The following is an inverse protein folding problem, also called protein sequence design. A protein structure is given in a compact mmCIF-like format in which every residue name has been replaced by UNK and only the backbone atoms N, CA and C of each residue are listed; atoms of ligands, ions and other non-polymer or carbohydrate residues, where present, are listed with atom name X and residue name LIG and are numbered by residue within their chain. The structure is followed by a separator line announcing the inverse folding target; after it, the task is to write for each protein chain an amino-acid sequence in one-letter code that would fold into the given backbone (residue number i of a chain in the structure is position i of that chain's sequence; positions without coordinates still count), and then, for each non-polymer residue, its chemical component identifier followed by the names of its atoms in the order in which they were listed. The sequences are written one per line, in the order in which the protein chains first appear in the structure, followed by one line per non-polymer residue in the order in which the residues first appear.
data_IF_093345112853
#
_entry.id   IF_093345112853
#
_cell.length_a   1.000
_cell.length_b   1.000
_cell.length_c   1.000
_cell.angle_alpha   90.00
_cell.angle_beta   90.00
_cell.angle_gamma   90.00
#
_symmetry.space_group_name_H-M   'P 1'
#
loop_
_entity.id
_entity.type
_entity.pdbx_description
1 polymer ?
#
# COMPACT_ATOMS: atom_id res chain seq x y z
N UNK A 1 -32.86 -60.64 -25.71
CA UNK A 1 -33.79 -59.58 -25.03
C UNK A 1 -32.77 -58.45 -24.51
N UNK A 2 -33.17 -57.19 -24.56
CA UNK A 2 -32.86 -55.57 -24.17
C UNK A 2 -31.80 -55.52 -22.95
N UNK A 3 -30.40 -54.75 -23.45
CA UNK A 3 -29.83 -54.34 -22.59
C UNK A 3 -30.08 -53.20 -21.83
N UNK A 4 -30.33 -53.14 -20.44
CA UNK A 4 -30.40 -51.75 -19.53
C UNK A 4 -29.31 -50.85 -19.50
N UNK A 5 -28.92 -50.05 -20.00
CA UNK A 5 -28.11 -48.98 -19.79
C UNK A 5 -28.61 -47.94 -18.99
N UNK A 6 -28.43 -47.86 -17.71
CA UNK A 6 -28.68 -46.69 -16.71
C UNK A 6 -27.96 -45.54 -17.07
N UNK A 7 -28.64 -44.62 -17.77
CA UNK A 7 -27.77 -43.04 -17.52
C UNK A 7 -28.03 -42.48 -16.42
N UNK A 8 -26.87 -42.44 -15.51
CA UNK A 8 -26.61 -41.38 -14.43
C UNK A 8 -26.66 -39.64 -14.67
N UNK A 9 -27.77 -38.94 -14.65
CA UNK A 9 -27.91 -37.91 -15.37
C UNK A 9 -27.41 -36.75 -14.17
N UNK A 10 -26.07 -35.81 -14.20
CA UNK A 10 -25.20 -35.22 -12.88
C UNK A 10 -26.01 -33.83 -12.94
N UNK A 11 -26.83 -33.70 -11.77
CA UNK A 11 -27.48 -32.35 -11.87
C UNK A 11 -26.42 -31.25 -11.38
N UNK A 12 -25.77 -31.08 -12.36
CA UNK A 12 -24.53 -29.72 -11.31
C UNK A 12 -25.32 -28.73 -11.04
N UNK A 13 -25.79 -28.66 -9.46
CA UNK A 13 -26.34 -27.36 -9.06
C UNK A 13 -25.12 -26.39 -9.03
N UNK A 14 -25.38 -25.48 -10.24
CA UNK A 14 -24.39 -23.94 -10.27
C UNK A 14 -24.91 -22.95 -9.07
N UNK A 15 -24.35 -22.90 -8.59
CA UNK A 15 -24.62 -21.84 -7.35
C UNK A 15 -24.83 -20.61 -7.87
N UNK A 16 -25.31 -19.65 -7.36
CA UNK A 16 -24.96 -18.23 -7.92
C UNK A 16 -23.38 -17.84 -7.91
N UNK A 17 -22.78 -17.54 -8.81
CA UNK A 17 -21.56 -17.00 -8.71
C UNK A 17 -22.29 -15.57 -7.55
N UNK A 18 -21.76 -15.30 -6.78
CA UNK A 18 -21.62 -13.71 -5.49
C UNK A 18 -21.49 -12.93 -7.41
N UNK A 19 -22.32 -12.07 -7.47
CA UNK A 19 -21.92 -11.06 -8.72
C UNK A 19 -20.85 -10.16 -7.85
N UNK A 20 -20.05 -9.90 -8.23
CA UNK A 20 -19.02 -9.22 -7.94
C UNK A 20 -20.01 -8.00 -8.23
N UNK A 21 -20.03 -6.98 -7.19
CA UNK A 21 -20.42 -5.53 -7.52
C UNK A 21 -19.30 -4.85 -8.61
N UNK A 22 -19.24 -3.74 -9.07
CA UNK A 22 -18.79 -2.91 -10.13
C UNK A 22 -17.58 -2.62 -9.30
N UNK A 23 -16.47 -3.50 -9.16
CA UNK A 23 -15.04 -2.93 -8.23
C UNK A 23 -14.16 -2.71 -9.63
N UNK A 24 -14.88 -2.17 -10.91
CA UNK A 24 -13.89 -1.75 -12.28
C UNK A 24 -13.35 -0.76 -12.19
N UNK A 25 -13.02 0.13 -10.66
CA UNK A 25 -12.31 1.08 -10.93
C UNK A 25 -10.51 0.69 -10.39
N UNK A 26 -10.40 -0.31 -11.12
CA UNK A 26 -8.85 -1.32 -10.75
C UNK A 26 -8.16 -0.43 -10.49
N UNK A 27 -6.73 -0.92 -9.98
CA UNK A 27 -5.41 -0.14 -9.32
C UNK A 27 -5.41 0.98 -9.81
N UNK A 28 -4.99 0.61 -11.33
CA UNK A 28 -4.61 1.95 -12.05
C UNK A 28 -5.63 2.85 -11.68
N UNK A 29 -6.54 3.12 -12.14
CA UNK A 29 -8.21 3.86 -11.22
C UNK A 29 -7.51 5.11 -10.01
N UNK A 30 -7.20 3.90 -9.19
CA UNK A 30 -6.83 4.63 -8.14
C UNK A 30 -5.36 5.00 -8.02
N UNK A 31 -4.97 4.72 -8.50
CA UNK A 31 -3.40 5.78 -8.35
C UNK A 31 -3.50 6.89 -9.35
N UNK A 32 -4.30 6.53 -10.15
CA UNK A 32 -5.07 8.02 -11.39
C UNK A 32 -5.76 9.20 -9.75
N UNK A 33 -6.15 8.62 -8.87
CA UNK A 33 -7.32 9.46 -8.30
C UNK A 33 -5.80 10.15 -7.30
N UNK A 34 -5.30 9.22 -7.04
CA UNK A 34 -3.95 9.17 -5.71
C UNK A 34 -2.65 10.18 -6.50
N UNK A 35 -3.17 10.72 -7.37
CA UNK A 35 -1.90 11.26 -8.35
C UNK A 35 -0.59 10.56 -7.97
N UNK A 36 -0.68 9.02 -7.97
CA UNK A 36 0.62 8.38 -8.06
C UNK A 36 1.32 7.60 -9.59
N UNK A 37 2.55 7.38 -9.38
CA UNK A 37 2.98 6.57 -10.63
C UNK A 37 3.37 5.53 -9.99
N UNK A 38 3.22 4.16 -10.55
CA UNK A 38 3.95 3.47 -10.23
C UNK A 38 4.68 2.23 -11.02
N UNK A 39 5.86 2.40 -10.87
CA UNK A 39 6.63 1.77 -11.57
C UNK A 39 7.66 0.83 -11.18
N UNK A 40 7.16 -0.59 -10.90
CA UNK A 40 7.97 -1.85 -10.46
C UNK A 40 9.44 -1.76 -11.16
N UNK A 41 10.00 -2.35 -9.95
CA UNK A 41 11.88 -2.92 -10.16
C UNK A 41 11.84 -3.71 -11.34
N UNK A 42 12.52 -3.78 -12.20
CA UNK A 42 12.90 -5.16 -12.99
C UNK A 42 13.08 -6.59 -12.65
N UNK A 43 12.42 -7.33 -13.33
CA UNK A 43 12.11 -8.53 -12.89
C UNK A 43 11.32 -9.18 -11.67
N UNK A 44 10.57 -8.54 -11.09
CA UNK A 44 9.91 -8.39 -9.59
C UNK A 44 8.65 -9.08 -10.52
N UNK A 45 8.25 -10.17 -9.82
CA UNK A 45 6.85 -10.87 -10.39
C UNK A 45 5.56 -10.03 -9.17
N UNK A 46 4.45 -10.04 -9.53
CA UNK A 46 3.19 -9.71 -8.76
C UNK A 46 2.84 -10.69 -7.98
N UNK A 47 2.48 -10.63 -6.96
CA UNK A 47 1.67 -11.32 -5.74
C UNK A 47 0.65 -10.41 -5.81
N UNK A 48 -0.35 -12.03 -5.63
CA UNK A 48 -1.81 -11.63 -5.37
C UNK A 48 -2.08 -10.42 -4.15
N UNK A 49 -2.87 -9.50 -4.47
CA UNK A 49 -3.41 -8.39 -3.14
C UNK A 49 -4.10 -9.12 -2.51
N UNK A 50 -3.47 -8.39 -1.13
CA UNK A 50 -4.29 -9.62 0.33
C UNK A 50 -4.59 -8.31 1.49
N UNK A 51 -5.43 -9.01 2.29
CA UNK A 51 -5.93 -8.07 3.75
C UNK A 51 -4.95 -8.81 4.69
N UNK A 52 -4.37 -7.98 5.89
CA UNK A 52 -4.09 -8.51 6.73
C UNK A 52 -4.59 -8.13 7.94
N UNK A 53 -4.96 -8.41 9.36
CA UNK A 53 -5.63 -7.59 10.24
C UNK A 53 -4.59 -6.65 10.35
N UNK A 54 -3.40 -6.31 10.05
CA UNK A 54 -2.25 -5.16 10.51
C UNK A 54 -2.70 -4.11 8.81
N UNK A 55 -2.75 -4.29 7.73
CA UNK A 55 -2.82 -2.95 6.48
C UNK A 55 -3.50 -4.11 5.05
N UNK A 56 -4.60 -3.72 5.15
CA UNK A 56 -4.94 -4.32 3.56
C UNK A 56 -4.12 -3.74 2.53
N UNK A 57 -3.81 -4.19 1.65
CA UNK A 57 -2.77 -3.72 0.46
C UNK A 57 -3.41 -3.66 -1.04
N UNK A 58 -3.43 -3.03 -2.36
CA UNK A 58 -3.63 -3.36 -3.47
C UNK A 58 -3.23 -4.08 -4.43
N UNK A 59 -1.32 -4.17 -3.88
CA UNK A 59 -0.33 -4.41 -4.73
C UNK A 59 0.93 -5.07 -3.84
N UNK A 60 1.15 -6.57 -4.49
CA UNK A 60 2.12 -6.89 -3.83
C UNK A 60 3.16 -7.06 -4.94
N UNK A 61 4.44 -7.48 -4.46
CA UNK A 61 5.57 -7.48 -5.79
C UNK A 61 6.70 -8.51 -5.03
N UNK A 62 7.21 -9.61 -5.64
CA UNK A 62 8.26 -10.18 -5.06
C UNK A 62 9.58 -10.05 -5.90
N UNK A 63 10.46 -9.94 -5.43
CA UNK A 63 12.24 -10.06 -5.90
C UNK A 63 11.84 -11.17 -6.67
N UNK A 64 13.10 -11.51 -7.63
CA UNK A 64 13.47 -12.74 -8.75
C UNK A 64 14.45 -13.76 -7.57
N UNK A 65 14.98 -13.53 -6.12
CA UNK A 65 15.81 -14.60 -5.47
C UNK A 65 14.69 -14.20 -4.41
N UNK A 66 13.63 -13.69 -3.89
CA UNK A 66 12.76 -14.23 -2.94
C UNK A 66 12.75 -13.48 -1.39
N UNK A 67 14.38 -12.68 -1.88
CA UNK A 67 14.30 -12.31 -0.45
C UNK A 67 13.67 -10.51 0.31
N UNK A 68 13.02 -10.05 -1.21
CA UNK A 68 12.49 -9.04 -0.85
C UNK A 68 11.27 -9.04 -1.44
N UNK A 69 9.86 -8.14 -0.53
CA UNK A 69 8.33 -8.47 -0.76
C UNK A 69 8.47 -7.30 -1.11
N UNK A 70 7.47 -6.76 -1.66
CA UNK A 70 6.99 -4.99 -1.41
C UNK A 70 5.72 -5.11 -1.15
N UNK A 71 4.80 -4.27 -0.42
CA UNK A 71 3.25 -4.35 -0.25
C UNK A 71 2.85 -3.10 -0.63
N UNK A 72 1.55 -2.58 -1.85
CA UNK A 72 1.65 -1.20 -1.67
C UNK A 72 0.22 -0.76 -0.95
N UNK A 73 -0.19 0.04 -0.19
CA UNK A 73 -1.35 0.43 0.32
C UNK A 73 -1.50 2.17 0.09
N UNK A 74 -2.87 2.20 -0.90
CA UNK A 74 -2.74 3.68 -1.32
C UNK A 74 -4.36 4.22 -0.75
N UNK A 75 -4.21 5.23 -0.21
CA UNK A 75 -5.48 6.09 0.75
C UNK A 75 -5.73 7.38 0.27
N UNK A 76 -6.59 7.23 -0.95
CA UNK A 76 -6.66 8.64 -1.41
C UNK A 76 -7.71 9.86 -0.44
N UNK A 77 -7.33 11.15 -0.19
CA UNK A 77 -7.65 11.62 0.53
C UNK A 77 -9.38 12.00 0.62
N UNK A 78 -9.37 12.21 -0.79
CA UNK A 78 -11.09 12.33 -1.58
C UNK A 78 -11.85 11.35 -0.83
N UNK A 79 -11.19 9.89 -0.57
CA UNK A 79 -12.45 8.52 -0.11
C UNK A 79 -12.31 8.61 1.59
N UNK A 80 -11.38 9.29 2.29
CA UNK A 80 -11.26 9.50 3.40
C UNK A 80 -12.93 10.05 4.19
N UNK A 81 -13.71 9.69 4.72
CA UNK A 81 -15.08 9.74 5.40
C UNK A 81 -14.62 9.81 6.57
N UNK A 82 -14.56 10.75 7.23
CA UNK A 82 -13.95 11.01 8.96
C UNK A 82 -15.98 11.33 9.23
N UNK A 83 -16.54 10.05 9.42
CA UNK A 83 -17.80 10.44 10.00
C UNK A 83 -17.52 10.77 11.35
N UNK A 84 -17.94 11.49 11.93
CA UNK A 84 -18.22 12.38 13.64
C UNK A 84 -19.19 12.93 13.85
N UNK A 85 -19.55 11.96 15.25
CA UNK A 85 -21.13 11.94 15.61
C UNK A 85 -20.93 12.94 16.71
N UNK A 86 -20.00 14.21 16.95
CA UNK A 86 -19.85 14.94 17.98
C UNK A 86 -19.87 16.32 17.60
N UNK A 87 -21.25 17.24 17.95
CA UNK A 87 -21.35 18.21 17.38
C UNK A 87 -20.10 19.30 18.11
N UNK A 88 -19.21 18.62 18.89
CA UNK A 88 -18.34 19.74 19.58
C UNK A 88 -16.73 19.11 19.38
N UNK A 89 -16.43 18.66 18.17
CA UNK A 89 -15.60 18.24 17.89
C UNK A 89 -14.65 19.22 16.82
N UNK A 90 -13.42 19.81 16.84
CA UNK A 90 -13.18 20.82 15.79
C UNK A 90 -12.40 19.70 15.16
N UNK A 91 -12.72 19.28 13.50
CA UNK A 91 -12.71 18.74 12.51
C UNK A 91 -11.01 18.82 12.53
N UNK A 92 -9.84 17.65 12.70
CA UNK A 92 -8.76 18.41 12.87
C UNK A 92 -8.43 18.22 10.73
N UNK A 93 -7.49 19.22 10.14
CA UNK A 93 -7.59 18.97 8.93
C UNK A 93 -6.53 17.45 8.84
N UNK A 94 -7.19 16.78 7.93
CA UNK A 94 -6.49 15.43 7.58
C UNK A 94 -4.95 15.38 6.53
N UNK A 95 -4.81 16.47 6.25
CA UNK A 95 -3.42 16.96 6.23
C UNK A 95 -2.55 17.04 7.80
N UNK A 96 -3.14 17.32 8.85
CA UNK A 96 -2.38 17.27 9.81
C UNK A 96 -2.35 16.01 10.41
N UNK A 97 -2.74 15.20 10.28
CA UNK A 97 -3.18 13.46 10.94
C UNK A 97 -2.17 12.70 10.69
N UNK A 98 -1.96 12.76 8.95
CA UNK A 98 -0.93 11.82 8.54
C UNK A 98 0.08 11.62 9.55
N UNK A 99 0.65 12.09 10.16
CA UNK A 99 2.15 12.09 10.75
C UNK A 99 1.51 10.78 12.22
N UNK A 100 0.54 11.02 12.38
CA UNK A 100 0.42 9.85 13.34
C UNK A 100 -0.66 8.73 12.88
N UNK A 101 -1.22 8.58 11.85
CA UNK A 101 -1.87 8.14 11.01
C UNK A 101 -0.28 6.31 11.38
N UNK A 102 0.70 7.17 10.53
CA UNK A 102 1.67 7.02 10.26
C UNK A 102 2.50 6.21 11.46
N UNK A 103 2.55 7.05 12.76
CA UNK A 103 2.96 6.31 14.04
C UNK A 103 2.09 4.90 14.42
N UNK A 104 0.82 5.29 14.61
CA UNK A 104 -0.35 4.29 14.68
C UNK A 104 0.28 2.69 13.59
N UNK A 105 0.21 3.05 12.54
CA UNK A 105 0.60 1.90 11.78
C UNK A 105 2.13 1.76 12.15
N UNK A 106 3.34 2.07 12.59
CA UNK A 106 4.63 1.60 12.61
C UNK A 106 4.23 0.93 13.61
N UNK A 107 3.82 1.31 14.61
CA UNK A 107 3.62 0.85 15.76
C UNK A 107 3.00 -0.49 16.17
N UNK A 108 1.89 -0.51 14.86
CA UNK A 108 0.98 -1.96 15.01
C UNK A 108 1.67 -2.68 14.28
N UNK A 109 1.87 -2.31 13.33
CA UNK A 109 3.47 -3.33 12.07
C UNK A 109 4.39 -4.41 13.27
N UNK A 110 4.94 -3.37 14.06
CA UNK A 110 5.88 -3.77 15.22
C UNK A 110 5.58 -4.78 16.38
N UNK A 111 4.06 -4.80 16.29
CA UNK A 111 3.34 -5.92 17.30
C UNK A 111 3.24 -5.07 18.69
N UNK A 112 3.51 -3.52 18.57
CA UNK A 112 3.50 -2.31 20.04
C UNK A 112 5.03 -2.28 20.22
N UNK A 113 6.02 -3.25 19.17
CA UNK A 113 7.14 -2.78 19.77
C UNK A 113 7.91 -1.64 19.24
N UNK A 114 9.16 -0.99 19.47
CA UNK A 114 9.94 0.23 19.29
C UNK A 114 10.10 0.38 17.52
N UNK A 115 9.54 1.40 16.44
CA UNK A 115 9.84 1.51 15.42
C UNK A 115 10.27 2.75 15.20
N UNK A 116 11.49 2.52 15.07
CA UNK A 116 12.16 3.45 15.09
C UNK A 116 11.58 4.92 13.59
N UNK A 117 11.18 5.38 13.69
CA UNK A 117 10.55 6.61 12.26
C UNK A 117 11.96 7.91 12.06
N UNK A 118 11.88 8.12 11.08
CA UNK A 118 12.47 9.30 10.71
C UNK A 118 11.72 9.73 9.48
N UNK A 119 11.15 11.09 9.86
CA UNK A 119 10.91 11.73 8.58
C UNK A 119 12.00 12.28 7.88
N UNK A 120 11.48 12.41 6.31
CA UNK A 120 12.31 12.85 5.35
C UNK A 120 12.64 14.61 5.44
N UNK A 121 13.70 15.04 5.34
CA UNK A 121 13.72 16.53 4.84
C UNK A 121 13.10 16.81 3.78
N UNK A 122 12.06 17.54 3.82
CA UNK A 122 10.88 18.36 2.90
C UNK A 122 11.76 18.47 1.36
N UNK A 123 12.66 18.77 1.09
CA UNK A 123 13.54 18.91 -0.03
C UNK A 123 13.43 17.70 -1.00
N UNK A 124 14.16 16.33 0.30
CA UNK A 124 14.31 14.89 0.02
C UNK A 124 12.78 14.12 -0.50
N UNK A 125 12.14 14.78 0.59
CA UNK A 125 10.54 13.85 0.11
C UNK A 125 9.94 14.47 -0.74
N UNK A 126 10.27 15.82 -1.26
CA UNK A 126 10.28 16.30 -2.78
C UNK A 126 10.48 15.65 -3.84
N UNK A 127 12.40 15.88 -3.98
CA UNK A 127 13.39 15.34 -4.82
C UNK A 127 13.07 13.88 -5.04
N UNK A 128 12.84 13.09 -4.18
CA UNK A 128 13.11 11.37 -4.42
C UNK A 128 11.37 10.96 -4.24
N UNK A 129 10.56 12.01 -3.86
CA UNK A 129 9.01 10.88 -4.39
C UNK A 129 7.86 11.73 -4.92
N UNK A 130 8.26 13.31 -5.03
CA UNK A 130 7.29 14.17 -4.92
C UNK A 130 6.48 14.36 -4.13
N UNK A 131 6.22 14.05 -3.02
CA UNK A 131 5.75 13.98 -1.79
C UNK A 131 6.08 15.17 -1.12
N UNK A 132 4.76 15.72 -0.42
CA UNK A 132 4.99 17.41 0.74
C UNK A 132 5.71 16.59 1.90
N UNK A 133 5.15 15.18 2.16
CA UNK A 133 6.24 14.41 3.39
C UNK A 133 6.39 12.91 3.26
N UNK A 134 7.55 12.66 3.60
CA UNK A 134 7.84 11.10 3.62
C UNK A 134 8.41 10.90 4.90
N UNK A 135 8.30 9.49 5.32
CA UNK A 135 8.94 8.66 6.18
C UNK A 135 9.10 7.75 6.72
N UNK A 136 10.32 6.87 6.95
CA UNK A 136 10.06 5.67 6.87
C UNK A 136 10.81 5.18 8.74
N UNK A 137 10.10 3.95 8.53
CA UNK A 137 10.31 3.26 9.97
C UNK A 137 10.77 1.70 9.79
N UNK A 138 11.55 1.50 10.20
CA UNK A 138 12.24 0.05 10.46
C UNK A 138 11.41 -0.59 11.69
N UNK A 139 10.82 -1.55 11.40
CA UNK A 139 10.58 -2.97 12.58
C UNK A 139 10.68 -4.06 12.57
N UNK A 140 10.68 -5.24 13.18
CA UNK A 140 10.44 -6.28 13.17
C UNK A 140 9.40 -6.68 13.26
N UNK A 141 8.82 -8.08 12.00
CA UNK A 141 7.41 -8.38 11.65
C UNK A 141 6.63 -9.39 12.80
N UNK A 142 5.09 -9.29 12.64
CA UNK A 142 4.52 -10.03 13.54
C UNK A 142 3.68 -11.00 12.60
N UNK A 143 3.65 -11.92 13.13
CA UNK A 143 2.82 -12.64 12.54
C UNK A 143 1.52 -12.71 12.04
N UNK A 144 1.14 -11.71 12.25
CA UNK A 144 -0.35 -11.12 12.13
C UNK A 144 -0.29 -10.57 10.60
N UNK A 145 1.32 -9.77 10.13
CA UNK A 145 0.94 -9.38 9.03
C UNK A 145 1.49 -10.81 7.95
N UNK A 146 1.00 -11.78 7.79
CA UNK A 146 1.03 -13.12 6.94
C UNK A 146 2.57 -13.01 6.15
N UNK A 147 3.66 -12.50 6.63
CA UNK A 147 4.97 -12.87 6.04
C UNK A 147 6.06 -13.97 6.16
N UNK A 148 6.51 -13.99 5.38
CA UNK A 148 7.47 -15.04 6.27
C UNK A 148 9.40 -14.42 6.55
N UNK A 149 8.78 -13.30 6.18
CA UNK A 149 9.94 -12.33 6.40
C UNK A 149 9.72 -11.73 7.82
N UNK A 150 11.28 -11.78 8.65
CA UNK A 150 11.14 -11.42 10.08
C UNK A 150 11.72 -9.63 9.77
N UNK A 151 11.71 -8.87 9.21
CA UNK A 151 12.16 -7.59 8.96
C UNK A 151 11.37 -6.54 7.80
N UNK A 152 10.77 -5.39 8.08
CA UNK A 152 10.13 -4.77 7.00
C UNK A 152 10.81 -3.06 7.36
N UNK A 153 10.67 -2.55 6.35
CA UNK A 153 10.59 -1.12 6.56
C UNK A 153 9.30 -0.27 5.87
N UNK A 154 8.50 0.74 6.74
CA UNK A 154 7.45 0.92 5.93
C UNK A 154 7.86 2.66 5.53
N UNK A 155 7.60 2.46 4.48
CA UNK A 155 7.42 4.03 3.78
C UNK A 155 6.25 5.07 3.81
N UNK A 156 5.84 5.73 4.15
CA UNK A 156 4.66 6.57 3.90
C UNK A 156 5.52 7.83 3.41
N UNK A 157 4.45 8.08 2.46
CA UNK A 157 4.05 8.89 1.57
C UNK A 157 3.19 10.08 1.76
N UNK A 158 3.29 10.99 1.97
CA UNK A 158 1.82 12.37 1.99
C UNK A 158 1.97 13.18 0.95
N UNK A 159 0.96 13.62 0.38
CA UNK A 159 0.45 14.69 -0.65
C UNK A 159 -0.54 15.26 -0.19
N UNK A 160 -0.49 17.08 0.14
CA UNK A 160 -1.34 17.55 0.71
C UNK A 160 -2.72 17.71 0.04
N UNK A 161 -3.66 17.24 0.42
CA UNK A 161 -5.29 17.76 -0.43
C UNK A 161 -5.09 16.82 -1.60
N UNK A 162 -4.16 15.44 -1.36
CA UNK A 162 -4.34 14.23 -2.67
C UNK A 162 -4.13 13.10 -2.01
N UNK A 163 -3.68 12.12 -1.32
CA UNK A 163 -3.44 11.17 -1.22
C UNK A 163 -2.16 10.56 0.50
N UNK A 164 -2.55 9.53 1.26
CA UNK A 164 -1.53 9.19 1.42
C UNK A 164 -0.81 7.53 0.68
N UNK A 165 0.16 7.03 0.57
CA UNK A 165 0.35 6.17 0.38
C UNK A 165 1.33 5.28 1.31
N UNK A 166 1.30 4.10 1.03
CA UNK A 166 2.07 3.29 2.26
C UNK A 166 2.62 2.05 1.08
N UNK A 167 4.61 2.55 1.42
CA UNK A 167 4.88 1.37 1.09
C UNK A 167 5.85 0.15 2.00
N UNK A 168 5.28 -0.97 2.31
CA UNK A 168 6.05 -2.00 3.33
C UNK A 168 6.95 -2.71 2.43
N UNK A 169 8.21 -3.10 2.65
CA UNK A 169 9.57 -3.55 2.49
C UNK A 169 9.35 -4.40 2.99
N UNK A 170 9.36 -6.10 3.33
CA UNK A 170 9.87 -7.09 3.88
C UNK A 170 10.82 -7.92 3.22
N UNK A 171 12.23 -8.09 4.08
CA UNK A 171 13.16 -8.91 4.45
C UNK A 171 13.66 -9.78 5.07
N UNK A 172 14.69 -10.71 5.49
CA UNK A 172 14.98 -10.97 6.67
C UNK A 172 16.52 -10.56 6.94
N UNK A 173 17.35 -9.90 6.03
CA UNK A 173 18.66 -9.28 6.61
C UNK A 173 19.00 -7.51 5.31
N UNK A 174 18.36 -6.53 6.40
CA UNK A 174 18.96 -5.22 5.49
C UNK A 174 20.07 -5.30 5.29
N UNK A 175 21.40 -6.01 5.50
CA UNK A 175 22.57 -5.48 4.88
C UNK A 175 22.76 -6.57 3.37
N UNK A 176 22.44 -7.51 3.37
CA UNK A 176 22.16 -8.22 2.25
C UNK A 176 21.30 -7.42 1.06
N UNK A 177 19.79 -7.27 1.58
CA UNK A 177 18.92 -6.62 0.03
C UNK A 177 19.26 -4.74 -0.02
N UNK A 178 20.08 -4.21 0.99
CA UNK A 178 19.89 -2.42 0.92
C UNK A 178 19.86 -2.01 -0.55
N UNK A 179 20.59 -2.76 -1.04
CA UNK A 179 21.03 -1.90 -2.69
C UNK A 179 19.64 -1.98 -3.70
N UNK A 180 19.17 -3.45 -3.48
CA UNK A 180 18.04 -3.84 -3.90
C UNK A 180 16.64 -2.61 -3.15
N UNK A 181 16.75 -2.33 -1.92
CA UNK A 181 15.86 -1.54 -1.33
C UNK A 181 15.74 -0.54 -1.41
N UNK A 182 17.06 0.47 -2.06
CA UNK A 182 17.26 1.40 -2.16
C UNK A 182 16.76 1.96 -3.51
N UNK A 183 16.64 0.94 -4.69
CA UNK A 183 15.92 0.68 -6.24
C UNK A 183 14.90 0.73 -5.98
N UNK A 184 14.41 -0.06 -5.25
CA UNK A 184 12.69 -0.51 -4.66
C UNK A 184 11.90 1.04 -3.98
N UNK A 185 12.65 1.55 -3.33
CA UNK A 185 11.94 2.37 -2.65
C UNK A 185 11.40 3.63 -3.99
N UNK A 186 11.81 3.84 -5.30
CA UNK A 186 11.31 4.30 -6.38
C UNK A 186 9.63 3.16 -6.95
N UNK A 187 9.51 2.30 -6.21
CA UNK A 187 8.46 1.92 -6.86
C UNK A 187 7.14 2.45 -6.75
N UNK A 188 7.16 3.77 -6.37
CA UNK A 188 5.52 4.15 -5.98
C UNK A 188 6.13 5.44 -5.56
N UNK A 189 5.98 6.64 -6.45
CA UNK A 189 5.88 8.05 -6.07
C UNK A 189 4.86 8.52 -6.56
N UNK A 190 4.56 9.74 -6.12
CA UNK A 190 3.80 10.75 -7.22
C UNK A 190 3.93 11.53 -8.39
N UNK A 191 3.16 11.55 -9.12
CA UNK A 191 3.39 12.16 -10.40
C UNK A 191 3.76 13.47 -10.17
N UNK A 192 4.83 14.28 -10.86
CA UNK A 192 5.41 15.68 -11.03
C UNK A 192 4.36 16.57 -10.92
N UNK A 193 4.79 17.57 -10.11
CA UNK A 193 3.74 18.86 -9.89
C UNK A 193 3.49 19.65 -11.35
N UNK A 194 2.86 20.35 -12.10
CA UNK A 194 3.04 21.08 -12.74
C UNK A 194 3.54 22.07 -12.51
N UNK A 195 4.13 22.69 -13.31
CA UNK A 195 5.11 23.97 -13.14
C UNK A 195 3.80 25.21 -12.71
N UNK A 196 3.94 26.25 -11.72
CA UNK A 196 2.78 27.27 -11.80
C UNK A 196 2.77 27.83 -13.22
N UNK A 197 1.80 28.30 -13.50
CA UNK A 197 1.52 29.03 -14.82
C UNK A 197 2.50 30.65 -14.67
N UNK A 198 3.26 30.57 -15.72
CA UNK A 198 4.05 31.43 -15.97
C UNK A 198 3.39 33.05 -15.74
N UNK A 199 3.70 33.27 -14.26
CA UNK A 199 3.50 34.85 -14.32
C UNK A 199 3.20 35.23 -12.83
N UNK A 200 3.45 34.07 -11.76
CA UNK A 200 3.11 35.03 -10.10
C UNK A 200 4.40 34.53 -9.59
N UNK A 201 5.20 35.63 -9.86
CA UNK A 201 6.52 36.29 -8.82
C UNK A 201 6.40 37.30 -8.49
#
# INVERSE_FOLDING_TARGET
MRRLAALLLSLSLAGPAASAGPMADGFAALLDEAELVFAPPAGYVELPPGRTPMLDYERALRSPSGDLEIRLAVRPLKRLRIDYDDPHGAVPDPNHIFPLVFESLASRLAGGGHAPSNPYPVEQAQARFNADWAAAAVFDTVTDFATQHTQGLLLALHRNKVSDAYVVFLFDDYAAVKQQLNAAMQTLTFAPRAPPPDGSG
#
